data_IF_249815633443
#
_entry.id   IF_249815633443
#
_cell.length_a   1.000
_cell.length_b   1.000
_cell.length_c   1.000
_cell.angle_alpha   90.00
_cell.angle_beta   90.00
_cell.angle_gamma   90.00
#
_symmetry.space_group_name_H-M   'P 1'
#
loop_
_entity.id
_entity.type
_entity.pdbx_description
1 polymer ?
#
# COMPACT_ATOMS: atom_id res chain seq x y z
N UNK A 1 6.48 27.58 -17.74
CA UNK A 1 5.31 26.33 -18.28
C UNK A 1 4.88 25.90 -17.41
N UNK A 2 3.58 25.95 -18.12
CA UNK A 2 2.38 25.19 -17.82
C UNK A 2 2.39 23.41 -17.93
N UNK A 3 2.88 23.07 -17.19
CA UNK A 3 2.50 21.61 -16.92
C UNK A 3 1.21 20.95 -17.08
N UNK A 4 1.11 20.58 -18.67
CA UNK A 4 -0.37 20.38 -18.85
C UNK A 4 -1.15 20.27 -18.35
N UNK A 5 -2.44 20.23 -18.38
CA UNK A 5 -4.06 19.51 -17.49
C UNK A 5 -3.54 18.03 -17.57
N UNK A 6 -3.35 17.54 -18.39
CA UNK A 6 -3.33 16.04 -18.19
C UNK A 6 -2.18 15.15 -17.45
N UNK A 7 -0.51 15.97 -17.62
CA UNK A 7 -0.07 15.52 -16.82
C UNK A 7 -0.31 15.47 -15.37
N UNK A 8 -0.85 17.13 -14.78
CA UNK A 8 -1.26 17.02 -13.27
C UNK A 8 -2.48 15.96 -13.08
N UNK A 9 -3.53 15.49 -13.71
CA UNK A 9 -3.92 14.42 -13.24
C UNK A 9 -3.69 13.32 -13.79
N UNK A 10 -2.57 13.48 -14.39
CA UNK A 10 -2.00 11.91 -13.86
C UNK A 10 -1.09 11.84 -12.76
N UNK A 11 -0.30 12.66 -12.04
CA UNK A 11 0.33 12.69 -11.00
C UNK A 11 -0.57 13.00 -9.76
N UNK A 12 -1.88 13.36 -9.89
CA UNK A 12 -3.26 13.21 -8.58
C UNK A 12 -3.66 12.30 -8.69
N UNK A 13 -3.56 11.47 -9.60
CA UNK A 13 -4.25 10.03 -9.89
C UNK A 13 -3.15 9.21 -8.95
N UNK A 14 -1.75 9.36 -9.26
CA UNK A 14 -0.43 8.93 -8.51
C UNK A 14 -0.65 8.79 -7.36
N UNK A 15 -0.52 10.25 -6.75
CA UNK A 15 -0.71 10.62 -5.44
C UNK A 15 -1.68 9.91 -4.82
N UNK A 16 -2.98 10.16 -5.41
CA UNK A 16 -4.06 9.90 -4.36
C UNK A 16 -3.64 8.19 -4.39
N UNK A 17 -3.57 7.20 -5.80
CA UNK A 17 -3.15 5.95 -5.09
C UNK A 17 -2.39 5.23 -4.58
N UNK A 18 -1.19 6.17 -4.36
CA UNK A 18 -0.38 6.07 -3.56
C UNK A 18 -0.75 6.04 -2.13
N UNK A 19 -1.01 7.16 -1.63
CA UNK A 19 -1.58 7.58 -0.62
C UNK A 19 -3.02 6.80 0.46
N UNK A 20 -3.83 6.25 -0.62
CA UNK A 20 -4.40 5.37 -0.57
C UNK A 20 -4.33 4.09 0.15
N UNK A 21 -3.48 3.43 -0.56
CA UNK A 21 -2.71 2.26 -0.06
C UNK A 21 -1.72 1.76 0.82
N UNK A 22 -0.86 2.82 0.99
CA UNK A 22 0.00 3.16 2.06
C UNK A 22 -1.32 3.81 3.21
N UNK A 23 -2.44 4.18 3.39
CA UNK A 23 -3.52 4.71 4.25
C UNK A 23 -4.29 2.69 4.71
N UNK A 24 -4.62 2.51 3.52
CA UNK A 24 -5.27 1.48 3.54
C UNK A 24 -4.19 -0.04 4.36
N UNK A 25 -2.91 -0.18 4.17
CA UNK A 25 -2.05 -0.87 4.69
C UNK A 25 -1.55 -0.74 5.73
N UNK A 26 -1.78 0.47 6.52
CA UNK A 26 -1.77 0.74 7.82
C UNK A 26 -2.76 0.96 8.71
N UNK A 27 -3.68 0.82 8.03
CA UNK A 27 -5.26 0.43 8.98
C UNK A 27 -5.02 -0.90 9.18
N UNK A 28 -4.85 -1.98 8.27
CA UNK A 28 -5.32 -3.05 8.29
C UNK A 28 -3.42 -3.64 9.43
N UNK A 29 -1.99 -3.31 9.25
CA UNK A 29 -1.40 -3.28 10.15
C UNK A 29 -1.54 -3.47 11.78
N UNK A 30 -2.88 -1.45 11.76
CA UNK A 30 -3.34 -1.12 12.88
C UNK A 30 -4.58 -3.00 13.54
N UNK A 31 -4.80 -3.03 12.76
CA UNK A 31 -5.81 -4.17 13.21
C UNK A 31 -4.89 -5.50 13.28
N UNK A 32 -3.93 -6.00 12.75
CA UNK A 32 -2.94 -6.83 13.14
C UNK A 32 -2.16 -6.82 14.28
N UNK A 33 -1.80 -5.55 14.61
CA UNK A 33 -1.08 -5.37 16.26
C UNK A 33 -1.68 -5.32 17.08
N UNK A 34 -3.36 -5.21 16.64
CA UNK A 34 -4.01 -5.34 18.19
C UNK A 34 -4.37 -7.14 18.46
N UNK A 35 -4.66 -7.52 17.18
CA UNK A 35 -4.94 -9.11 17.41
C UNK A 35 -3.54 -9.65 18.04
N UNK A 36 -2.72 -9.48 17.60
CA UNK A 36 -1.29 -10.17 18.17
C UNK A 36 -1.26 -9.66 19.32
N UNK A 37 -1.65 -8.06 19.74
CA UNK A 37 -1.24 -7.94 21.27
C UNK A 37 -2.24 -8.58 22.30
N UNK A 38 -3.57 -8.93 21.86
CA UNK A 38 -4.20 -9.66 22.76
C UNK A 38 -4.44 -11.61 22.77
N UNK A 39 -3.31 -11.81 21.55
CA UNK A 39 -3.19 -13.11 21.65
C UNK A 39 -1.32 -13.42 22.05
N UNK A 40 -0.89 -12.62 22.59
CA UNK A 40 0.25 -12.97 23.52
C UNK A 40 1.92 -13.32 22.58
N UNK A 41 1.18 -12.95 21.28
CA UNK A 41 1.91 -14.03 20.22
C UNK A 41 3.47 -12.29 20.69
N UNK A 42 4.41 -12.98 21.03
CA UNK A 42 6.02 -12.70 20.54
C UNK A 42 6.55 -13.24 18.96
N UNK A 43 6.06 -12.24 18.35
CA UNK A 43 6.72 -12.74 16.90
C UNK A 43 7.13 -11.41 16.02
N UNK A 44 8.37 -11.22 14.93
CA UNK A 44 8.86 -10.65 14.56
C UNK A 44 8.36 -9.82 13.73
N UNK A 45 8.53 -8.61 13.08
CA UNK A 45 7.98 -7.66 12.01
C UNK A 45 7.76 -8.33 10.80
N UNK A 46 8.59 -9.03 10.62
CA UNK A 46 8.23 -9.45 8.76
C UNK A 46 6.76 -10.27 9.16
N UNK A 47 6.48 -11.09 10.23
CA UNK A 47 5.61 -12.23 10.00
C UNK A 47 4.25 -10.96 9.97
N UNK A 48 4.05 -9.76 10.53
CA UNK A 48 3.28 -9.20 11.06
C UNK A 48 2.69 -8.30 9.23
N UNK A 49 3.95 -7.67 8.76
CA UNK A 49 4.18 -7.22 7.15
C UNK A 49 3.40 -8.04 6.31
N UNK A 50 4.02 -9.63 6.49
CA UNK A 50 3.47 -10.77 5.13
C UNK A 50 1.89 -11.37 5.68
N UNK A 51 1.42 -10.97 6.89
CA UNK A 51 0.13 -11.07 7.42
C UNK A 51 -0.90 -10.33 6.70
N UNK A 52 -0.26 -8.40 7.22
CA UNK A 52 -1.19 -7.61 6.48
C UNK A 52 -1.04 -7.41 4.80
N UNK A 53 -0.54 -8.00 3.75
CA UNK A 53 -0.37 -8.08 2.94
C UNK A 53 -0.93 -9.40 2.36
N UNK A 54 -1.02 -10.52 3.25
CA UNK A 54 -1.63 -11.72 2.60
C UNK A 54 -3.61 -11.12 3.20
N UNK A 55 -3.99 -10.47 4.19
CA UNK A 55 -5.28 -9.89 4.42
C UNK A 55 -5.56 -9.33 3.43
N UNK A 56 -4.91 -8.59 2.21
CA UNK A 56 -5.39 -7.49 1.52
C UNK A 56 -5.34 -7.74 0.20
N UNK A 57 -4.36 -8.33 -0.37
CA UNK A 57 -4.25 -9.11 -1.31
C UNK A 57 -4.01 -10.66 -1.81
N UNK A 58 -3.98 -11.43 -0.83
CA UNK A 58 -4.18 -12.63 -0.64
C UNK A 58 -2.64 -13.23 -0.96
N UNK A 59 -1.56 -12.65 -1.05
CA UNK A 59 -0.09 -12.72 -1.39
C UNK A 59 0.94 -11.98 -0.22
N UNK A 60 2.13 -12.50 -0.19
CA UNK A 60 3.03 -12.00 0.79
C UNK A 60 3.64 -10.87 0.07
N UNK A 61 4.22 -9.99 0.97
CA UNK A 61 4.72 -8.75 0.28
C UNK A 61 5.82 -9.46 -0.96
N UNK A 62 6.59 -10.64 -0.36
CA UNK A 62 7.98 -10.45 -1.31
C UNK A 62 7.26 -11.25 -2.18
N UNK A 63 6.30 -12.07 -2.64
CA UNK A 63 5.50 -12.12 -4.06
C UNK A 63 5.49 -11.49 -4.79
N UNK A 64 4.43 -10.48 -4.25
CA UNK A 64 4.08 -8.94 -4.82
C UNK A 64 5.43 -8.17 -5.00
N UNK A 65 6.33 -8.01 -4.62
CA UNK A 65 7.47 -7.25 -5.06
C UNK A 65 8.15 -7.95 -6.62
N UNK A 66 8.13 -9.15 -6.46
CA UNK A 66 8.97 -10.11 -7.23
C UNK A 66 7.64 -10.25 -8.49
N UNK A 67 6.85 -10.10 -8.73
CA UNK A 67 5.85 -9.72 -9.44
C UNK A 67 5.64 -8.39 -10.46
N UNK A 68 5.95 -7.53 -9.41
CA UNK A 68 5.81 -6.20 -9.80
C UNK A 68 7.48 -5.69 -10.82
N UNK A 69 8.48 -6.04 -9.86
CA UNK A 69 9.75 -6.54 -10.65
C UNK A 69 9.93 -7.34 -12.06
N UNK A 70 8.68 -8.26 -12.03
CA UNK A 70 8.81 -9.03 -12.95
C UNK A 70 8.00 -8.06 -14.33
N UNK A 71 7.19 -7.42 -13.74
CA UNK A 71 6.09 -6.30 -15.19
C UNK A 71 6.93 -5.38 -15.29
N UNK A 72 7.87 -4.57 -14.41
CA UNK A 72 8.56 -3.80 -14.84
C UNK A 72 10.33 -3.71 -15.57
N UNK A 73 10.26 -5.17 -15.47
CA UNK A 73 11.58 -5.96 -15.91
C UNK A 73 12.68 -5.21 -15.28
N UNK A 74 12.69 -5.27 -13.90
CA UNK A 74 13.58 -4.68 -12.85
C UNK A 74 14.47 -5.85 -12.73
N UNK A 75 15.79 -5.09 -12.52
CA UNK A 75 16.45 -6.49 -11.61
C UNK A 75 15.85 -7.08 -9.88
N UNK A 76 16.28 -8.40 -9.90
CA UNK A 76 15.34 -9.32 -8.45
C UNK A 76 16.38 -8.56 -7.45
N UNK A 77 16.90 -7.25 -6.74
CA UNK A 77 17.81 -6.91 -5.87
C UNK A 77 17.32 -7.24 -4.38
N UNK A 78 17.86 -7.38 -3.44
CA UNK A 78 17.50 -7.54 -1.93
C UNK A 78 16.69 -5.72 -1.81
N UNK A 79 17.80 -4.86 -1.99
CA UNK A 79 17.05 -3.81 -1.78
C UNK A 79 16.35 -3.28 -2.41
N UNK A 80 15.39 -2.24 -1.98
CA UNK A 80 14.18 -1.40 -2.51
C UNK A 80 14.43 0.12 -2.19
N UNK A 81 14.79 1.06 -3.34
CA UNK A 81 14.87 2.44 -3.25
C UNK A 81 13.42 2.84 -2.81
N UNK A 82 13.58 4.33 -2.62
CA UNK A 82 12.37 4.91 -2.19
C UNK A 82 11.75 5.34 -3.64
N UNK A 83 11.73 5.07 -4.92
CA UNK A 83 11.40 5.41 -5.78
C UNK A 83 10.88 4.55 -5.93
N UNK A 84 11.35 3.07 -6.25
CA UNK A 84 11.05 1.71 -6.39
C UNK A 84 9.58 1.68 -5.68
N UNK A 85 10.15 1.73 -4.26
CA UNK A 85 8.50 1.68 -3.27
C UNK A 85 7.50 2.56 -3.75
N UNK A 86 7.95 3.68 -3.95
CA UNK A 86 6.41 4.48 -4.23
C UNK A 86 5.73 4.17 -5.14
N UNK A 87 6.55 3.24 -6.00
CA UNK A 87 6.27 2.50 -7.68
C UNK A 87 5.68 1.52 -7.59
N UNK A 88 6.34 0.77 -6.31
CA UNK A 88 5.27 -0.53 -5.91
C UNK A 88 4.45 -0.39 -5.22
N UNK A 89 4.10 0.44 -4.28
CA UNK A 89 2.99 1.24 -3.54
C UNK A 89 1.73 1.29 -4.55
N UNK A 90 2.07 2.17 -5.49
CA UNK A 90 1.10 2.38 -6.73
C UNK A 90 0.35 1.39 -7.10
N UNK A 91 1.79 0.10 -7.51
CA UNK A 91 1.51 -0.86 -8.52
C UNK A 91 0.66 -1.76 -7.72
N UNK A 92 0.78 -1.81 -6.44
CA UNK A 92 -0.47 -2.83 -5.75
C UNK A 92 -1.84 -1.89 -5.61
N UNK A 93 -2.06 -0.65 -5.70
CA UNK A 93 -3.04 -0.03 -5.91
C UNK A 93 -4.09 -0.31 -6.75
N UNK A 94 -3.45 -0.66 -8.24
CA UNK A 94 -3.92 -1.26 -9.39
C UNK A 94 -4.06 -2.52 -9.30
N UNK A 95 -3.21 -3.17 -8.86
CA UNK A 95 -3.52 -4.61 -8.58
C UNK A 95 -4.31 -4.80 -8.40
N UNK A 96 -5.04 -4.21 -6.64
CA UNK A 96 -6.21 -4.26 -6.53
C UNK A 96 -7.55 -4.12 -7.13
N UNK A 97 -7.42 -2.60 -7.86
CA UNK A 97 -8.55 -2.74 -8.96
C UNK A 97 -8.59 -3.69 -10.11
N UNK A 98 -7.74 -3.97 -10.09
CA UNK A 98 -7.77 -5.60 -11.04
C UNK A 98 -8.08 -6.77 -10.76
N UNK A 99 -8.04 -6.90 -9.48
CA UNK A 99 -8.29 -9.09 -8.95
C UNK A 99 -9.20 -8.48 -7.78
N UNK A 100 -9.65 -7.37 -7.34
CA UNK A 100 -10.25 -7.52 -6.27
C UNK A 100 -11.48 -7.57 -6.69
N UNK A 101 -12.92 -7.65 -6.27
CA UNK A 101 -14.43 -7.20 -6.76
C UNK A 101 -14.45 -6.13 -5.88
N UNK A 102 -15.19 -5.46 -6.88
CA UNK A 102 -15.82 -3.87 -6.79
C UNK A 102 -15.92 -3.68 -5.71
N UNK A 103 -17.26 -4.21 -4.79
CA UNK A 103 -17.51 -4.25 -3.46
C UNK A 103 -16.41 -4.42 -2.31
N UNK A 104 -15.25 -4.94 -2.57
CA UNK A 104 -13.97 -5.27 -1.37
C UNK A 104 -13.33 -3.68 -1.84
N UNK A 105 -12.60 -3.80 -2.85
CA UNK A 105 -11.94 -2.18 -3.38
C UNK A 105 -12.81 -1.18 -2.79
N UNK A 106 -14.47 -1.12 -3.18
CA UNK A 106 -15.08 0.31 -2.29
C UNK A 106 -14.69 -0.05 -0.56
N UNK A 107 -15.25 -0.95 -0.11
CA UNK A 107 -15.04 -0.95 1.31
C UNK A 107 -13.02 -0.97 1.81
N UNK A 108 -12.65 -1.38 1.34
CA UNK A 108 -11.20 -1.34 1.66
C UNK A 108 -10.84 0.60 1.27
N UNK A 109 -11.08 1.27 0.31
CA UNK A 109 -11.02 2.34 0.17
C UNK A 109 -11.28 3.23 1.22
N UNK A 110 -13.27 2.87 2.02
CA UNK A 110 -14.00 3.70 2.66
C UNK A 110 -12.83 3.29 3.95
N UNK A 111 -12.16 2.14 4.33
CA UNK A 111 -11.36 1.70 5.28
C UNK A 111 -10.18 3.07 5.24
N UNK A 112 -9.33 3.17 4.46
CA UNK A 112 -8.31 3.91 3.83
C UNK A 112 -8.22 5.40 4.38
N UNK A 113 -9.61 5.55 3.68
CA UNK A 113 -10.05 7.40 3.44
C UNK A 113 -10.57 7.47 5.84
N UNK A 114 -11.47 6.60 6.16
CA UNK A 114 -11.50 7.06 7.29
C UNK A 114 -9.92 6.87 8.56
N UNK A 115 -9.10 5.47 7.88
CA UNK A 115 -7.89 6.07 8.82
C UNK A 115 -6.89 7.22 8.25
N UNK A 116 -7.22 8.00 7.04
CA UNK A 116 -6.50 9.34 6.88
C UNK A 116 -7.30 10.49 7.45
N UNK A 117 -8.53 10.42 7.76
CA UNK A 117 -9.04 11.23 8.27
C UNK A 117 -8.80 11.01 10.06
N UNK A 118 -8.83 9.78 10.51
CA UNK A 118 -8.29 9.24 11.83
C UNK A 118 -6.58 9.86 12.24
N UNK A 119 -5.46 9.82 11.44
CA UNK A 119 -4.77 10.28 11.60
C UNK A 119 -4.17 11.33 11.37
N UNK A 120 -4.98 12.73 11.00
CA UNK A 120 -4.89 13.62 10.48
C UNK A 120 -3.99 13.60 9.37
N UNK A 121 -3.99 14.18 7.98
CA UNK A 121 -3.17 14.99 7.02
C UNK A 121 -1.51 14.86 7.34
N UNK A 122 -1.13 14.14 8.78
CA UNK A 122 -0.16 14.35 9.04
C UNK A 122 0.84 12.81 8.28
N UNK A 123 0.52 11.74 7.76
CA UNK A 123 1.02 10.77 7.12
C UNK A 123 1.42 11.92 5.30
N UNK A 124 1.10 12.66 5.38
CA UNK A 124 1.51 13.72 3.72
C UNK A 124 3.33 13.96 4.25
N UNK A 125 3.67 14.23 5.79
CA UNK A 125 4.52 15.10 6.40
C UNK A 125 5.57 14.32 6.51
N UNK A 126 5.14 13.16 7.00
CA UNK A 126 6.40 12.05 7.81
C UNK A 126 7.77 11.68 6.50
N UNK A 127 8.37 12.46 5.88
CA UNK A 127 9.59 12.77 4.55
C UNK A 127 9.96 13.58 4.76
N UNK A 128 9.94 13.97 5.87
CA UNK A 128 11.33 15.46 6.63
C UNK A 128 12.12 14.54 7.17
#
# INVERSE_FOLDING_TARGET
ALIGEAKYHQYLNYFYGVAVEEALISAVQGEVRKERRIGGYNNEEHDAINEVYRRIYGATRAALLKQFRREKDYPQLRSINLTELKGFTYWLFKYRLKQCEKARVASDTKKALEQLRRNGVSMLFLGG
#
